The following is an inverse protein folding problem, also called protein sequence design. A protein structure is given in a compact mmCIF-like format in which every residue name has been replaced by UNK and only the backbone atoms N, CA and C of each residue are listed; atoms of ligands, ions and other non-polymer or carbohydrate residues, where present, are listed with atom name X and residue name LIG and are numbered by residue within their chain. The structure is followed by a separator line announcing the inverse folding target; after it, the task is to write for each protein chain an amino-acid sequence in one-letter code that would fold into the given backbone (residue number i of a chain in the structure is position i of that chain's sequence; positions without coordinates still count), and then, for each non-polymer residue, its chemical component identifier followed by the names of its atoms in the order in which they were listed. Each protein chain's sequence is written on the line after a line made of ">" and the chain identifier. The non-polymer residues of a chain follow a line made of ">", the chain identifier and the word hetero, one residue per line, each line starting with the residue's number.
data_IF_202012814136
#
_entry.id   IF_202012814136
#
_cell.length_a   1.000
_cell.length_b   1.000
_cell.length_c   1.000
_cell.angle_alpha   90.00
_cell.angle_beta   90.00
_cell.angle_gamma   90.00
#
_symmetry.space_group_name_H-M   'P 1'
#
loop_
_entity.id
_entity.type
_entity.pdbx_description
1 polymer ?
#
# COMPACT_ATOMS: atom_id res chain seq x y z
N UNK A 1 -5.89 77.18 -35.86
CA UNK A 1 -4.29 78.13 -35.81
C UNK A 1 -3.73 77.57 -35.01
N UNK A 2 -2.35 76.89 -35.41
CA UNK A 2 -1.23 76.58 -35.26
C UNK A 2 -0.49 75.18 -34.44
N UNK A 3 -0.20 74.01 -35.18
CA UNK A 3 1.20 73.82 -34.81
C UNK A 3 1.62 72.89 -33.25
N UNK A 4 1.80 71.82 -33.83
CA UNK A 4 3.80 71.09 -33.48
C UNK A 4 3.06 69.88 -33.21
N UNK A 5 4.03 69.04 -34.44
CA UNK A 5 5.66 68.74 -34.12
C UNK A 5 5.78 67.61 -33.59
N UNK A 6 6.66 66.44 -34.35
CA UNK A 6 7.23 65.25 -33.26
C UNK A 6 8.44 66.40 -32.76
N UNK A 7 8.98 65.48 -32.04
CA UNK A 7 10.24 65.26 -31.49
C UNK A 7 10.08 63.88 -31.40
N UNK A 8 12.08 63.53 -31.64
CA UNK A 8 12.27 62.08 -31.34
C UNK A 8 13.01 61.89 -30.18
N UNK A 9 12.73 61.66 -28.93
CA UNK A 9 13.76 61.45 -28.03
C UNK A 9 14.55 59.86 -28.62
N UNK A 10 15.98 60.13 -28.16
CA UNK A 10 16.83 59.25 -28.20
C UNK A 10 16.27 57.91 -27.53
N UNK A 11 17.30 56.79 -28.40
CA UNK A 11 16.97 55.65 -27.57
C UNK A 11 18.63 55.51 -27.26
N UNK A 12 18.62 55.45 -25.26
CA UNK A 12 19.52 55.18 -25.25
C UNK A 12 20.32 54.28 -25.38
N UNK A 13 21.02 53.60 -25.85
CA UNK A 13 21.92 52.17 -26.48
C UNK A 13 22.60 51.91 -24.95
N UNK A 14 22.95 52.09 -23.92
CA UNK A 14 23.45 51.28 -22.80
C UNK A 14 22.92 50.99 -21.54
N UNK A 15 21.68 50.19 -22.01
CA UNK A 15 20.85 49.63 -20.85
C UNK A 15 20.34 47.71 -21.88
N UNK A 16 20.95 47.77 -22.57
CA UNK A 16 20.71 46.65 -23.76
C UNK A 16 21.55 45.63 -23.33
N UNK A 17 22.68 45.95 -22.40
CA UNK A 17 23.89 44.58 -22.15
C UNK A 17 24.08 44.23 -20.65
N UNK A 18 22.96 44.33 -20.11
CA UNK A 18 23.24 44.04 -18.84
C UNK A 18 21.59 43.39 -18.30
N UNK A 19 21.28 42.66 -18.85
CA UNK A 19 19.82 41.75 -18.87
C UNK A 19 20.44 40.31 -19.32
N UNK A 20 21.21 40.33 -20.23
CA UNK A 20 21.71 39.11 -20.26
C UNK A 20 22.06 38.54 -19.24
N UNK A 21 23.40 38.84 -18.49
CA UNK A 21 23.84 38.09 -17.69
C UNK A 21 23.06 37.84 -16.22
N UNK A 22 22.07 38.15 -15.80
CA UNK A 22 20.46 37.49 -14.98
C UNK A 22 19.93 36.48 -15.72
N UNK A 23 19.70 36.92 -16.70
CA UNK A 23 18.41 35.47 -17.30
C UNK A 23 19.34 34.25 -17.56
N UNK A 24 20.63 34.57 -18.43
CA UNK A 24 21.73 32.95 -18.61
C UNK A 24 21.38 32.32 -17.10
N UNK A 25 21.90 33.30 -15.86
CA UNK A 25 21.90 32.29 -14.29
C UNK A 25 20.60 31.99 -13.83
N UNK A 26 20.10 32.53 -13.96
CA UNK A 26 17.98 31.83 -13.77
C UNK A 26 18.08 30.47 -14.51
N UNK A 27 18.46 30.75 -15.73
CA UNK A 27 17.51 29.68 -16.89
C UNK A 27 18.87 28.54 -16.74
N UNK A 28 19.84 28.60 -16.13
CA UNK A 28 20.82 27.34 -15.56
C UNK A 28 20.55 27.16 -14.31
N UNK A 29 20.32 27.86 -13.62
CA UNK A 29 19.53 27.33 -11.94
C UNK A 29 18.47 26.43 -12.67
N UNK A 30 17.48 27.09 -13.03
CA UNK A 30 15.80 26.41 -13.08
C UNK A 30 16.24 24.75 -13.70
N UNK A 31 17.47 24.69 -14.93
CA UNK A 31 17.80 23.39 -15.52
C UNK A 31 17.93 23.18 -14.58
N UNK A 32 19.47 23.32 -13.60
CA UNK A 32 19.90 22.68 -12.28
C UNK A 32 19.12 21.67 -11.02
N UNK A 33 18.09 22.61 -10.74
CA UNK A 33 16.86 22.60 -10.21
C UNK A 33 15.93 21.53 -10.83
N UNK A 34 15.72 21.40 -12.00
CA UNK A 34 14.80 20.27 -12.79
C UNK A 34 15.88 18.90 -12.85
N UNK A 35 16.93 19.44 -13.17
CA UNK A 35 18.09 18.24 -13.13
C UNK A 35 18.23 17.77 -11.66
N UNK A 36 18.46 18.04 -10.72
CA UNK A 36 18.39 18.08 -9.09
C UNK A 36 17.29 17.16 -8.73
N UNK A 37 16.02 17.52 -8.91
CA UNK A 37 14.75 16.88 -8.88
C UNK A 37 14.52 15.65 -9.66
N UNK A 38 14.56 15.70 -10.70
CA UNK A 38 14.69 14.49 -11.77
C UNK A 38 15.82 13.10 -11.14
N UNK A 39 17.02 13.38 -10.98
CA UNK A 39 18.26 13.29 -10.24
C UNK A 39 17.28 12.31 -8.63
N UNK A 40 17.31 13.11 -7.82
CA UNK A 40 16.30 12.93 -7.13
C UNK A 40 14.87 12.17 -7.12
N UNK A 41 14.17 12.16 -7.77
CA UNK A 41 13.24 11.55 -8.32
C UNK A 41 13.53 9.93 -8.57
N UNK A 42 14.67 9.78 -9.42
CA UNK A 42 15.41 8.89 -10.16
C UNK A 42 15.63 7.68 -8.71
N UNK A 43 16.41 8.75 -8.08
CA UNK A 43 17.16 7.84 -6.61
C UNK A 43 16.27 7.62 -5.65
N UNK A 44 14.78 8.62 -5.64
CA UNK A 44 13.49 7.80 -5.19
C UNK A 44 12.90 6.46 -5.31
N UNK A 45 13.27 6.61 -6.85
CA UNK A 45 12.30 5.84 -7.17
C UNK A 45 12.84 3.99 -7.20
N UNK A 46 14.78 4.27 -7.54
CA UNK A 46 15.56 3.09 -7.39
C UNK A 46 15.57 2.75 -6.25
N UNK A 47 15.35 3.56 -5.20
CA UNK A 47 15.16 3.10 -3.57
C UNK A 47 14.25 2.23 -3.50
N UNK A 48 12.83 2.69 -4.00
CA UNK A 48 11.14 1.96 -3.50
C UNK A 48 11.49 0.56 -3.97
N UNK A 49 11.69 0.58 -5.68
CA UNK A 49 12.36 -0.86 -6.26
C UNK A 49 12.79 -2.17 -5.49
N UNK A 50 14.16 -1.48 -4.93
CA UNK A 50 14.72 -2.04 -3.71
C UNK A 50 14.16 -2.76 -3.03
N UNK A 51 13.08 -1.89 -1.92
CA UNK A 51 12.36 -1.83 -1.02
C UNK A 51 11.20 -3.24 -1.74
N UNK A 52 10.71 -2.67 -2.66
CA UNK A 52 9.44 -3.96 -3.07
C UNK A 52 10.50 -5.12 -3.09
N UNK A 53 11.49 -5.03 -4.13
CA UNK A 53 12.25 -6.85 -4.02
C UNK A 53 12.90 -7.31 -3.33
N UNK A 54 13.39 -6.98 -2.54
CA UNK A 54 13.76 -6.86 -0.62
C UNK A 54 12.72 -7.91 0.14
N UNK A 55 11.36 -6.89 -0.22
CA UNK A 55 10.45 -7.70 0.32
C UNK A 55 9.70 -8.95 -0.29
N UNK A 56 9.42 -8.85 -1.76
CA UNK A 56 8.82 -9.94 -2.28
C UNK A 56 9.88 -11.10 -2.23
N UNK A 57 11.15 -10.67 -2.20
CA UNK A 57 12.02 -12.13 -1.92
C UNK A 57 11.70 -12.85 -0.51
N UNK A 58 11.27 -11.79 0.85
CA UNK A 58 10.94 -12.41 1.92
C UNK A 58 9.58 -13.49 1.79
N UNK A 59 8.44 -12.36 0.62
CA UNK A 59 7.30 -13.86 0.68
C UNK A 59 7.68 -15.13 -0.44
N UNK A 60 8.64 -15.06 -1.72
CA UNK A 60 9.01 -16.02 -2.07
C UNK A 60 9.34 -17.03 -0.97
N UNK A 61 10.32 -16.77 -0.14
CA UNK A 61 11.23 -17.70 1.16
C UNK A 61 9.31 -18.21 1.75
N UNK A 62 8.36 -17.38 2.41
CA UNK A 62 7.27 -17.57 3.01
C UNK A 62 6.61 -19.17 2.17
N UNK A 63 6.98 -19.03 0.69
CA UNK A 63 6.52 -19.95 -0.44
C UNK A 63 6.81 -20.91 -0.39
N UNK A 64 8.48 -21.09 -0.36
CA UNK A 64 9.36 -22.40 -0.31
C UNK A 64 8.25 -23.61 -0.33
N UNK A 65 7.55 -23.73 0.85
CA UNK A 65 7.20 -24.84 1.52
C UNK A 65 5.40 -24.89 0.36
N UNK A 66 5.12 -24.41 -0.58
CA UNK A 66 4.13 -24.32 -1.16
C UNK A 66 2.98 -24.54 0.22
N UNK A 67 2.91 -23.52 1.34
CA UNK A 67 2.30 -23.40 2.13
C UNK A 67 2.58 -22.52 3.04
N UNK A 68 1.40 -21.52 2.99
CA UNK A 68 1.09 -20.49 4.57
C UNK A 68 0.18 -21.26 5.21
N UNK A 69 0.69 -21.07 7.11
CA UNK A 69 -0.23 -21.40 7.69
C UNK A 69 -1.26 -22.84 7.93
N UNK A 70 -2.24 -22.97 7.32
CA UNK A 70 -3.18 -24.11 6.75
C UNK A 70 -3.45 -23.89 5.69
N UNK A 71 -3.09 -22.91 4.38
CA UNK A 71 -3.52 -22.32 3.26
C UNK A 71 -2.47 -23.37 2.75
N UNK A 72 -2.48 -24.50 1.42
CA UNK A 72 -1.79 -25.56 1.01
C UNK A 72 -1.79 -25.14 -0.35
N UNK A 73 -0.71 -24.87 -1.50
CA UNK A 73 -1.41 -24.76 -3.08
C UNK A 73 -1.10 -25.97 -3.33
N UNK A 74 -1.90 -26.33 -4.47
CA UNK A 74 -2.46 -27.36 -5.30
C UNK A 74 -1.32 -27.77 -6.36
N UNK A 75 -0.98 -26.90 -6.99
CA UNK A 75 0.52 -26.17 -7.65
C UNK A 75 1.90 -25.65 -7.16
N UNK A 76 2.86 -25.45 -8.22
CA UNK A 76 3.39 -24.98 -7.33
C UNK A 76 3.72 -23.13 -7.93
N UNK A 77 3.96 -22.45 -7.23
CA UNK A 77 3.83 -21.03 -7.06
C UNK A 77 4.42 -19.86 -7.82
N UNK A 78 5.24 -20.95 -8.60
CA UNK A 78 5.55 -20.64 -10.39
C UNK A 78 4.49 -20.60 -11.27
N UNK A 79 4.03 -21.73 -11.11
CA UNK A 79 2.68 -22.22 -11.57
C UNK A 79 1.77 -20.95 -11.87
N UNK A 80 1.51 -20.96 -10.19
CA UNK A 80 0.33 -19.94 -9.93
C UNK A 80 0.48 -19.00 -10.54
N UNK A 81 1.51 -17.90 -10.16
CA UNK A 81 1.91 -17.05 -10.80
C UNK A 81 1.86 -17.10 -12.38
N UNK A 82 2.66 -17.60 -12.83
CA UNK A 82 1.95 -17.61 -14.28
C UNK A 82 0.16 -18.14 -14.85
N UNK A 83 0.33 -18.64 -14.22
CA UNK A 83 -1.54 -19.08 -14.85
C UNK A 83 -2.27 -17.72 -13.99
N UNK A 84 -2.10 -16.75 -13.14
CA UNK A 84 -2.62 -15.57 -12.85
C UNK A 84 -2.42 -14.65 -13.71
N UNK A 85 -0.77 -13.95 -14.59
CA UNK A 85 -0.60 -13.42 -15.18
C UNK A 85 -0.73 -13.78 -16.90
N UNK A 86 -1.71 -15.11 -16.99
CA UNK A 86 -2.53 -14.49 -18.24
C UNK A 86 -3.48 -13.67 -18.58
N UNK A 87 -3.62 -12.90 -17.94
CA UNK A 87 -4.40 -11.15 -17.55
C UNK A 87 -5.88 -11.60 -18.62
N UNK A 88 -6.41 -12.95 -17.92
CA UNK A 88 -7.53 -12.95 -18.85
C UNK A 88 -8.97 -12.87 -17.67
N UNK A 89 -9.72 -11.77 -18.19
CA UNK A 89 -10.41 -11.49 -16.96
C UNK A 89 -11.40 -12.33 -16.35
N UNK A 90 -11.96 -12.71 -15.53
CA UNK A 90 -12.66 -13.29 -14.50
C UNK A 90 -12.29 -14.98 -14.99
N UNK A 91 -11.10 -15.20 -15.31
CA UNK A 91 -10.61 -16.52 -14.92
C UNK A 91 -10.77 -17.41 -13.26
N UNK A 92 -11.12 -18.54 -13.58
CA UNK A 92 -10.89 -19.25 -12.30
C UNK A 92 -10.09 -20.56 -12.30
N UNK A 93 -9.53 -20.33 -11.26
CA UNK A 93 -8.29 -21.67 -11.24
C UNK A 93 -8.64 -22.67 -10.36
N UNK A 94 -8.88 -23.64 -10.65
CA UNK A 94 -9.82 -25.20 -10.22
C UNK A 94 -8.89 -25.51 -8.88
N UNK A 95 -9.49 -25.51 -7.89
CA UNK A 95 -8.93 -26.14 -6.66
C UNK A 95 -7.07 -25.93 -6.91
N UNK A 96 -7.28 -24.46 -6.72
CA UNK A 96 -5.76 -23.85 -6.44
C UNK A 96 -5.31 -23.87 -4.81
N UNK A 97 -6.40 -24.29 -4.00
CA UNK A 97 -5.23 -24.14 -2.87
C UNK A 97 -6.51 -25.41 -1.96
N UNK A 98 -6.12 -25.59 -0.67
CA UNK A 98 -6.82 -26.33 0.21
C UNK A 98 -6.89 -25.60 1.70
N UNK A 99 -7.50 -25.08 2.33
CA UNK A 99 -7.70 -24.26 3.19
C UNK A 99 -8.13 -25.95 4.76
N UNK A 100 -7.49 -26.14 5.60
CA UNK A 100 -8.16 -27.26 6.20
C UNK A 100 -8.19 -28.41 5.95
N UNK A 101 -7.85 -29.13 4.57
CA UNK A 101 -8.53 -30.18 3.95
C UNK A 101 -9.08 -30.38 2.90
N UNK A 102 -9.53 -28.74 2.99
CA UNK A 102 -10.67 -28.48 1.94
C UNK A 102 -10.46 -27.92 0.59
N UNK A 103 -10.92 -28.41 -0.24
CA UNK A 103 -10.15 -27.36 -1.94
C UNK A 103 -10.86 -26.21 -2.14
N UNK A 104 -10.49 -25.21 -2.19
CA UNK A 104 -11.00 -23.65 -2.91
C UNK A 104 -10.36 -23.33 -4.48
N UNK A 105 -11.34 -22.84 -5.27
CA UNK A 105 -10.93 -22.23 -6.56
C UNK A 105 -10.15 -20.50 -6.09
N UNK A 106 -9.62 -20.38 -6.97
CA UNK A 106 -9.01 -19.14 -6.79
C UNK A 106 -9.29 -18.35 -8.22
N UNK A 107 -10.58 -17.48 -8.04
CA UNK A 107 -10.88 -16.66 -8.84
C UNK A 107 -10.05 -15.22 -9.31
N UNK A 108 -9.40 -15.00 -10.51
CA UNK A 108 -9.03 -13.88 -10.91
C UNK A 108 -10.11 -12.48 -11.47
N UNK A 109 -10.09 -11.80 -11.10
CA UNK A 109 -10.58 -10.56 -11.71
C UNK A 109 -9.53 -9.40 -11.49
N UNK A 110 -10.11 -8.87 -12.76
CA UNK A 110 -9.46 -7.27 -12.83
C UNK A 110 -10.36 -6.05 -12.96
N UNK A 111 -10.60 -5.04 -12.56
CA UNK A 111 -10.94 -4.05 -12.14
C UNK A 111 -10.61 -2.43 -12.80
N UNK A 112 -11.11 -1.94 -13.37
CA UNK A 112 -10.13 -0.97 -14.34
C UNK A 112 -8.74 -1.15 -14.23
N UNK A 113 -7.90 -2.47 -14.73
CA UNK A 113 -6.66 -2.77 -14.67
C UNK A 113 -6.40 -3.03 -13.60
N UNK A 114 -6.69 -2.90 -12.17
CA UNK A 114 -6.61 -3.40 -10.58
C UNK A 114 -6.30 -4.76 -10.58
N UNK A 115 -5.74 -5.46 -10.12
CA UNK A 115 -5.68 -6.83 -9.91
C UNK A 115 -6.86 -7.44 -8.68
N UNK A 116 -7.70 -8.49 -8.66
CA UNK A 116 -8.22 -8.24 -7.36
C UNK A 116 -8.42 -10.19 -7.05
N UNK A 117 -8.15 -10.79 -6.32
CA UNK A 117 -8.16 -12.51 -6.29
C UNK A 117 -9.12 -12.55 -5.33
N UNK A 118 -9.68 -13.35 -5.03
CA UNK A 118 -10.80 -13.98 -4.52
C UNK A 118 -10.39 -16.14 -4.24
N UNK A 119 -10.46 -16.51 -3.20
CA UNK A 119 -10.80 -17.42 -2.53
C UNK A 119 -12.30 -18.15 -3.10
N UNK A 120 -12.88 -18.56 -3.32
CA UNK A 120 -13.74 -19.28 -3.67
C UNK A 120 -14.01 -20.64 -3.26
N UNK A 121 -15.16 -20.81 -2.29
CA UNK A 121 -15.51 -22.33 -1.81
C UNK A 121 -16.28 -22.79 -2.72
N UNK A 122 -16.09 -24.48 -2.25
CA UNK A 122 -17.04 -25.39 -3.57
C UNK A 122 -18.07 -25.28 -2.79
N UNK A 123 -19.22 -26.16 -3.63
CA UNK A 123 -20.64 -26.61 -3.62
C UNK A 123 -21.69 -25.47 -2.94
N UNK A 124 -22.70 -26.03 -1.48
CA UNK A 124 -22.94 -25.23 -0.54
C UNK A 124 -22.59 -24.21 0.31
N UNK A 125 -21.18 -24.16 0.29
CA UNK A 125 -19.93 -23.82 1.22
C UNK A 125 -20.65 -22.03 1.17
N UNK A 126 -21.23 -21.04 2.08
CA UNK A 126 -21.65 -19.68 2.17
C UNK A 126 -20.65 -19.16 3.44
N UNK A 127 -20.10 -18.27 3.34
CA UNK A 127 -18.86 -17.31 4.12
C UNK A 127 -19.46 -15.88 4.03
N UNK A 128 -19.31 -15.03 4.79
CA UNK A 128 -19.35 -13.94 5.29
C UNK A 128 -17.84 -12.65 5.48
N UNK A 129 -17.53 -12.23 4.39
CA UNK A 129 -16.61 -11.37 4.15
C UNK A 129 -16.84 -10.03 4.36
N UNK A 130 -18.27 -9.53 4.73
CA UNK A 130 -18.65 -8.31 5.08
C UNK A 130 -18.39 -6.98 3.65
N UNK A 131 -17.83 -7.48 2.60
CA UNK A 131 -17.87 -6.94 1.41
C UNK A 131 -17.77 -7.63 -0.16
N UNK A 132 -18.10 -9.06 -0.27
CA UNK A 132 -18.02 -9.61 -1.47
C UNK A 132 -19.62 -10.21 -1.49
N UNK A 133 -20.28 -9.66 -2.90
CA UNK A 133 -21.60 -9.70 -3.45
C UNK A 133 -21.55 -11.13 -3.63
N UNK A 134 -20.39 -11.93 -3.71
CA UNK A 134 -20.45 -13.62 -3.99
C UNK A 134 -20.35 -14.25 -2.43
N UNK A 135 -21.34 -15.06 -1.89
CA UNK A 135 -21.51 -15.63 -0.82
C UNK A 135 -20.26 -16.67 -0.58
N UNK A 136 -19.99 -17.03 -2.00
CA UNK A 136 -18.81 -18.23 -2.02
C UNK A 136 -17.58 -17.63 -2.11
N UNK A 137 -16.82 -16.11 -1.57
CA UNK A 137 -15.83 -15.67 -1.55
C UNK A 137 -15.34 -16.23 0.23
N UNK A 138 -14.54 -17.09 0.21
CA UNK A 138 -14.14 -17.28 1.20
C UNK A 138 -12.77 -16.11 2.25
N UNK A 139 -12.46 -15.66 1.28
CA UNK A 139 -11.57 -14.92 1.16
C UNK A 139 -10.99 -13.95 -0.05
N UNK A 140 -10.76 -12.60 -0.10
CA UNK A 140 -10.81 -11.67 -0.53
C UNK A 140 -9.39 -10.43 -0.82
N UNK A 141 -8.40 -10.33 -1.73
CA UNK A 141 -8.00 -9.04 -1.90
C UNK A 141 -8.05 -8.35 -3.08
N UNK A 142 -8.13 -6.95 -2.87
CA UNK A 142 -8.20 -6.21 -4.20
C UNK A 142 -8.02 -4.56 -3.70
N UNK A 143 -7.54 -4.25 -4.42
CA UNK A 143 -7.70 -2.54 -4.51
C UNK A 143 -8.96 -1.85 -3.44
N UNK A 144 -8.19 -1.24 -3.01
CA UNK A 144 -9.61 -0.96 -1.37
C UNK A 144 -9.37 0.79 -2.08
N UNK A 145 -10.79 0.89 -2.29
CA UNK A 145 -10.93 2.57 -2.20
C UNK A 145 -10.60 2.98 -0.48
N UNK A 146 -10.40 4.21 -0.24
CA UNK A 146 -10.37 4.30 1.27
C UNK A 146 -11.32 5.64 1.13
N UNK A 147 -12.79 5.28 1.55
CA UNK A 147 -14.03 6.25 1.38
C UNK A 147 -13.53 7.74 2.24
N UNK A 148 -12.28 8.23 2.96
CA UNK A 148 -12.11 9.21 3.37
C UNK A 148 -11.40 10.33 2.51
N UNK A 149 -11.09 10.20 1.52
CA UNK A 149 -10.32 10.35 0.84
C UNK A 149 -10.29 11.39 -0.77
N UNK A 150 -11.14 10.37 -1.42
CA UNK A 150 -10.99 10.87 -2.83
C UNK A 150 -11.39 12.02 -3.13
N UNK A 151 -11.83 13.21 -2.88
CA UNK A 151 -12.58 14.22 -3.42
C UNK A 151 -11.86 15.69 -2.08
N UNK A 152 -11.55 15.33 -1.27
CA UNK A 152 -11.01 16.51 -0.40
C UNK A 152 -9.68 16.96 -0.06
N UNK A 153 -8.51 16.50 -0.70
CA UNK A 153 -7.03 17.52 -0.61
C UNK A 153 -6.26 16.82 -1.25
N UNK A 154 -6.27 15.15 -2.15
CA UNK A 154 -5.08 14.51 -2.77
C UNK A 154 -4.47 13.92 -2.02
N UNK A 155 -4.96 13.68 -0.32
CA UNK A 155 -3.64 12.65 0.11
C UNK A 155 -3.66 11.36 0.70
N UNK A 156 -4.39 11.16 -0.44
CA UNK A 156 -5.02 9.46 -0.75
C UNK A 156 -5.03 9.98 -2.04
N UNK A 157 -4.51 8.32 -2.82
CA UNK A 157 -5.23 8.14 -4.58
C UNK A 157 -5.49 6.68 -4.02
N UNK A 158 -6.49 6.42 -4.95
CA UNK A 158 -6.78 4.53 -4.72
C UNK A 158 -5.79 3.66 -5.80
N UNK A 159 -4.20 3.98 -5.80
CA UNK A 159 -3.60 3.33 -5.52
C UNK A 159 -2.61 2.77 -4.59
N UNK A 160 -2.80 3.46 -3.70
CA UNK A 160 -2.37 3.57 -2.08
C UNK A 160 -2.75 2.41 -0.92
N UNK A 161 -3.97 1.69 -1.33
CA UNK A 161 -4.57 0.81 -0.28
C UNK A 161 -4.83 -0.12 -1.38
N UNK A 162 -4.38 -1.84 -0.19
CA UNK A 162 -5.22 -2.74 -0.96
C UNK A 162 -6.27 -3.33 0.09
N UNK A 163 -7.27 -3.35 -0.02
CA UNK A 163 -8.18 -4.36 1.06
C UNK A 163 -8.14 -5.34 1.04
N UNK A 164 -7.99 -6.11 2.10
CA UNK A 164 -8.09 -7.81 2.43
C UNK A 164 -8.92 -8.03 3.34
N UNK A 165 -9.69 -8.95 2.98
CA UNK A 165 -10.49 -9.78 4.31
C UNK A 165 -11.08 -11.24 3.70
N UNK A 166 -11.19 -11.69 5.38
CA UNK A 166 -11.53 -13.05 5.02
C UNK A 166 -12.10 -13.20 6.09
N UNK A 167 -13.32 -14.66 6.01
CA UNK A 167 -14.08 -15.20 6.34
C UNK A 167 -13.71 -15.53 7.96
N UNK A 168 -15.07 -15.06 9.05
CA UNK A 168 -14.52 -15.44 10.40
C UNK A 168 -13.83 -16.83 10.52
N UNK A 169 -14.38 -17.67 10.25
CA UNK A 169 -13.94 -19.49 10.07
C UNK A 169 -13.16 -19.61 9.87
N UNK A 170 -12.37 -19.16 8.83
CA UNK A 170 -11.08 -18.75 8.38
C UNK A 170 -10.04 -18.08 9.04
N UNK A 171 -10.57 -17.14 9.77
CA UNK A 171 -9.35 -16.32 10.85
C UNK A 171 -8.07 -17.37 11.34
N UNK A 172 -7.02 -17.08 11.38
CA UNK A 172 -5.88 -17.71 11.99
C UNK A 172 -5.47 -18.61 11.03
N UNK A 173 -6.27 -19.42 9.72
CA UNK A 173 -5.75 -20.08 8.63
C UNK A 173 -4.55 -19.76 8.09
N UNK A 174 -3.89 -18.42 7.87
CA UNK A 174 -3.32 -18.13 7.01
C UNK A 174 -3.89 -16.96 5.83
N UNK A 175 -4.81 -17.56 5.63
CA UNK A 175 -5.55 -16.91 4.59
C UNK A 175 -4.84 -15.52 4.30
N UNK A 176 -5.27 -14.85 4.69
CA UNK A 176 -4.68 -13.14 4.57
C UNK A 176 -3.58 -13.18 4.20
N UNK A 177 -2.92 -13.76 4.55
CA UNK A 177 -0.79 -14.17 4.61
C UNK A 177 -1.37 -14.53 3.30
N UNK A 178 -1.77 -15.34 2.94
CA UNK A 178 -1.42 -16.13 1.95
C UNK A 178 -1.82 -15.18 0.20
N UNK A 179 -2.98 -14.63 0.43
CA UNK A 179 -3.64 -13.12 -0.32
C UNK A 179 -2.82 -12.30 -1.09
N UNK A 180 -2.57 -11.63 0.28
CA UNK A 180 -1.42 -10.53 0.71
C UNK A 180 -0.23 -11.07 -0.01
N UNK A 181 0.18 -11.93 0.19
CA UNK A 181 2.12 -12.37 -0.56
C UNK A 181 1.83 -12.52 -2.02
N UNK A 182 0.52 -13.54 -2.22
CA UNK A 182 0.86 -13.84 -3.41
C UNK A 182 0.02 -12.65 -4.62
N UNK A 183 -0.80 -11.77 -3.96
CA UNK A 183 -0.98 -10.46 -4.74
C UNK A 183 0.29 -9.24 -5.21
N UNK A 184 0.94 -9.48 -3.80
CA UNK A 184 2.37 -8.71 -3.70
C UNK A 184 3.28 -9.47 -4.84
N UNK A 185 3.28 -10.48 -4.94
CA UNK A 185 4.43 -11.19 -6.09
C UNK A 185 3.71 -10.99 -7.92
N UNK A 186 2.01 -10.75 -8.10
CA UNK A 186 1.91 -11.04 -9.11
C UNK A 186 1.73 -9.65 -9.97
N UNK A 187 1.53 -8.59 -8.60
CA UNK A 187 0.83 -7.12 -8.92
C UNK A 187 2.37 -6.31 -8.44
N UNK A 188 2.06 -4.75 -8.67
CA UNK A 188 3.06 -3.98 -7.86
C UNK A 188 2.88 -3.70 -6.57
N UNK A 189 3.30 -4.25 -5.66
CA UNK A 189 3.44 -3.69 -4.66
C UNK A 189 3.22 -2.16 -4.06
N UNK A 190 2.76 -1.80 -2.81
CA UNK A 190 2.31 -0.42 -3.12
C UNK A 190 3.67 -0.01 -2.06
N UNK A 191 3.36 1.46 -2.10
CA UNK A 191 4.68 2.06 -1.35
C UNK A 191 4.21 2.64 -0.12
N UNK A 192 2.21 2.64 -0.03
CA UNK A 192 1.79 2.86 1.13
C UNK A 192 0.70 2.09 1.61
N UNK A 193 0.27 2.07 2.60
CA UNK A 193 -0.71 1.17 3.21
C UNK A 193 -1.52 2.57 4.36
N UNK A 194 -2.80 2.03 4.63
CA UNK A 194 -3.64 2.46 5.33
C UNK A 194 -4.42 1.69 6.38
N UNK A 195 -4.82 1.82 7.54
CA UNK A 195 -5.26 1.20 8.86
C UNK A 195 -6.22 2.14 9.90
N UNK A 196 -7.71 1.80 10.07
CA UNK A 196 -8.25 2.60 11.09
C UNK A 196 -7.39 2.65 12.54
N UNK A 197 -7.30 3.64 12.86
CA UNK A 197 -6.32 3.62 14.13
C UNK A 197 -6.98 2.27 15.63
N UNK A 198 -8.14 2.10 15.67
CA UNK A 198 -8.47 1.07 15.98
C UNK A 198 -8.00 -0.03 16.07
N UNK A 199 -8.26 -0.58 14.91
CA UNK A 199 -8.00 -1.89 14.40
C UNK A 199 -5.97 -2.28 14.47
N UNK A 200 -5.62 -2.13 15.70
CA UNK A 200 -4.47 -2.98 15.84
C UNK A 200 -4.09 -4.62 15.33
N UNK A 201 -4.83 -5.11 15.32
CA UNK A 201 -4.89 -6.52 14.37
C UNK A 201 -4.39 -6.31 13.21
N UNK A 202 -5.04 -5.17 12.31
CA UNK A 202 -4.48 -4.93 10.88
C UNK A 202 -3.39 -4.41 10.67
N UNK A 203 -3.08 -3.52 11.31
CA UNK A 203 -1.87 -3.16 11.49
C UNK A 203 -0.42 -3.69 12.27
N UNK A 204 -0.62 -4.76 13.12
CA UNK A 204 0.47 -6.03 12.68
C UNK A 204 0.30 -6.29 11.57
N UNK A 205 -0.49 -6.79 11.06
CA UNK A 205 -0.63 -7.33 9.66
C UNK A 205 0.11 -6.75 8.82
N UNK A 206 0.31 -5.48 8.59
CA UNK A 206 0.68 -4.54 7.74
C UNK A 206 2.03 -4.81 8.02
N UNK A 207 2.39 -4.66 9.32
CA UNK A 207 3.39 -4.37 9.58
C UNK A 207 4.74 -5.78 9.63
N UNK A 208 3.94 -7.08 9.65
CA UNK A 208 4.12 -8.72 9.01
C UNK A 208 4.68 -7.99 7.47
N UNK A 209 3.99 -7.19 6.79
CA UNK A 209 3.99 -6.98 5.47
C UNK A 209 4.92 -6.05 5.09
N UNK A 210 6.22 -5.85 5.51
CA UNK A 210 6.57 -5.09 5.47
C UNK A 210 6.84 -2.84 5.39
N UNK A 211 5.84 -2.71 6.58
CA UNK A 211 4.93 -1.14 6.07
C UNK A 211 5.13 -0.81 7.49
N UNK A 212 5.34 0.84 7.94
CA UNK A 212 5.93 1.12 9.09
C UNK A 212 5.29 2.56 9.50
N UNK A 213 4.53 2.75 9.99
CA UNK A 213 3.81 4.07 10.78
C UNK A 213 4.26 5.17 10.46
N UNK A 214 4.15 5.84 9.65
CA UNK A 214 4.70 7.00 9.04
C UNK A 214 3.53 8.24 9.66
N UNK A 215 2.30 8.38 9.64
CA UNK A 215 1.73 9.67 9.15
C UNK A 215 0.09 9.08 10.46
N UNK A 216 -0.80 9.97 10.80
CA UNK A 216 -1.65 9.79 11.37
C UNK A 216 -2.93 11.16 10.34
N UNK A 217 -4.20 10.25 10.52
CA UNK A 217 -4.97 11.19 9.90
C UNK A 217 -6.02 11.26 10.35
N UNK A 218 -6.34 12.53 11.21
CA UNK A 218 -7.71 12.74 11.78
C UNK A 218 -8.75 13.29 11.09
N UNK A 219 -10.28 12.80 11.49
CA UNK A 219 -11.40 14.05 10.79
C UNK A 219 -11.26 15.34 11.68
N UNK A 220 -12.30 16.30 11.46
CA UNK A 220 -12.74 16.35 9.91
C UNK A 220 -12.25 17.22 8.43
N UNK A 221 -11.27 17.71 9.17
CA UNK A 221 -10.27 17.90 7.85
C UNK A 221 -9.11 16.94 7.21
N UNK A 222 -9.33 15.50 7.72
CA UNK A 222 -7.99 14.52 7.24
C UNK A 222 -6.61 15.32 6.77
N UNK A 223 -6.78 16.40 8.10
CA UNK A 223 -4.83 16.60 8.42
C UNK A 223 -3.89 15.46 8.39
N UNK A 224 -3.29 15.19 7.70
CA UNK A 224 -1.81 14.17 7.90
C UNK A 224 -1.04 14.83 8.54
N UNK A 225 -0.62 14.11 10.43
CA UNK A 225 0.24 14.56 10.99
C UNK A 225 1.75 13.41 10.83
N UNK A 226 2.65 13.76 10.54
CA UNK A 226 3.66 13.47 10.38
C UNK A 226 3.91 12.57 12.46
N UNK A 227 4.34 11.55 11.68
CA UNK A 227 4.90 10.54 13.34
C UNK A 227 6.12 11.03 14.10
N UNK A 228 6.61 11.02 15.11
CA UNK A 228 7.91 11.24 15.61
C UNK A 228 7.95 9.75 16.43
N UNK A 229 9.45 9.25 16.35
CA UNK A 229 9.90 8.07 16.69
C UNK A 229 9.20 8.00 18.05
N UNK A 230 8.99 8.55 18.89
CA UNK A 230 8.35 8.55 20.07
C UNK A 230 6.91 8.21 20.14
N UNK A 231 5.98 8.98 19.39
CA UNK A 231 4.87 8.68 19.04
C UNK A 231 4.71 7.10 18.30
N UNK A 232 5.75 7.09 17.74
CA UNK A 232 5.53 5.21 16.95
C UNK A 232 5.42 4.50 17.88
N UNK A 233 6.77 4.59 18.96
CA UNK A 233 6.94 3.87 19.61
C UNK A 233 5.83 3.74 20.86
N UNK A 234 4.89 4.68 21.23
CA UNK A 234 3.56 4.69 22.28
C UNK A 234 2.74 3.98 21.33
N UNK A 235 2.12 4.27 20.02
CA UNK A 235 1.45 3.48 19.13
C UNK A 235 1.98 1.92 19.23
N UNK A 236 3.25 1.52 18.86
CA UNK A 236 3.51 -0.01 18.75
C UNK A 236 3.52 -0.58 20.45
N UNK A 237 3.65 0.36 21.74
CA UNK A 237 3.80 -0.55 23.07
C UNK A 237 2.08 -0.68 22.94
N UNK A 238 1.03 0.20 22.63
CA UNK A 238 -0.21 -0.22 22.78
C UNK A 238 -0.91 -1.18 21.71
N UNK A 239 -0.22 -1.52 20.33
CA UNK A 239 -0.13 -2.73 20.38
C UNK A 239 -0.25 -4.06 20.95
N UNK A 240 0.85 -4.33 21.16
CA UNK A 240 1.59 -5.21 21.87
C UNK A 240 1.06 -5.35 23.57
N UNK A 241 0.20 -4.58 23.90
CA UNK A 241 0.09 -4.78 25.58
C UNK A 241 -1.87 -4.91 24.85
N UNK A 242 -2.24 -4.49 23.85
CA UNK A 242 -3.87 -4.95 23.52
C UNK A 242 -3.46 -6.63 22.75
N UNK A 243 -2.39 -6.86 22.67
CA UNK A 243 -2.19 -8.41 22.07
C UNK A 243 -2.28 -9.14 23.20
N UNK A 244 -1.35 -8.83 24.26
CA UNK A 244 -1.64 -9.42 25.71
C UNK A 244 -2.84 -9.56 26.19
N UNK A 245 -3.67 -7.95 26.05
CA UNK A 245 -4.52 -8.38 27.10
C UNK A 245 -6.16 -8.85 26.50
N UNK A 246 -6.01 -9.27 24.87
CA UNK A 246 -7.26 -9.98 24.33
C UNK A 246 -7.90 -8.70 23.79
N UNK A 247 -8.03 -7.81 24.51
CA UNK A 247 -9.01 -6.25 24.75
C UNK A 247 -9.05 -5.74 23.44
N UNK A 248 -10.45 -6.46 22.68
CA UNK A 248 -11.15 -5.53 21.69
C UNK A 248 -11.19 -3.73 21.67
N UNK A 249 -10.33 -3.38 20.96
CA UNK A 249 -11.22 -1.74 20.55
C UNK A 249 -12.68 -1.48 20.51
N UNK A 250 -13.31 -0.80 20.80
CA UNK A 250 -14.46 -0.04 20.71
C UNK A 250 -14.16 0.84 19.49
N UNK A 251 -15.32 -0.43 18.36
CA UNK A 251 -15.30 0.85 16.87
C UNK A 251 -15.42 2.50 17.08
N UNK A 252 -16.28 2.72 17.95
CA UNK A 252 -16.70 4.05 18.12
C UNK A 252 -16.02 4.85 18.65
N UNK A 253 -14.55 4.79 19.52
CA UNK A 253 -13.67 5.60 20.44
C UNK A 253 -12.48 6.02 19.02
N UNK A 254 -12.60 5.56 18.13
CA UNK A 254 -11.05 6.17 17.45
C UNK A 254 -11.71 6.77 15.87
N UNK A 255 -11.38 8.10 15.63
CA UNK A 255 -12.03 8.20 14.08
C UNK A 255 -10.74 8.19 13.51
N UNK A 256 -9.72 7.76 13.49
CA UNK A 256 -8.24 8.30 13.17
C UNK A 256 -7.55 7.14 12.20
N UNK A 257 -7.06 7.59 10.91
CA UNK A 257 -6.63 6.38 10.07
C UNK A 257 -4.80 6.74 10.47
N UNK A 258 -4.19 5.89 10.28
CA UNK A 258 -2.68 5.50 10.14
C UNK A 258 -2.43 4.82 8.94
N UNK A 259 -1.18 6.10 8.49
CA UNK A 259 -0.63 5.50 7.35
C UNK A 259 0.26 5.20 7.70
N UNK A 260 1.02 4.31 6.69
CA UNK A 260 1.87 3.40 7.16
C UNK A 260 2.82 3.49 5.57
N UNK A 261 4.28 3.06 5.94
CA UNK A 261 4.91 3.52 4.03
C UNK A 261 5.63 2.41 4.56
N UNK A 262 6.53 1.87 3.26
CA UNK A 262 6.99 0.43 3.04
C UNK A 262 8.57 0.64 3.50
N UNK A 263 9.24 0.05 4.19
CA UNK A 263 10.52 -0.39 4.81
C UNK A 263 10.43 -1.50 5.03
N UNK A 264 11.02 -2.14 4.70
CA UNK A 264 11.03 -4.06 5.05
C UNK A 264 11.90 -4.10 6.11
N UNK A 265 12.74 -3.38 6.22
CA UNK A 265 13.97 -3.82 6.93
C UNK A 265 13.41 -3.00 8.56
N UNK A 266 12.69 -2.22 8.89
CA UNK A 266 12.61 -1.41 9.65
C UNK A 266 11.40 -2.28 10.27
N UNK A 267 10.82 -2.82 9.48
CA UNK A 267 9.19 -3.01 9.80
C UNK A 267 9.18 -5.07 10.40
N UNK A 268 10.32 -5.68 9.77
CA UNK A 268 10.54 -6.72 10.23
C UNK A 268 11.59 -6.48 11.59
N UNK A 269 12.18 -5.45 12.28
CA UNK A 269 12.81 -5.41 13.47
C UNK A 269 11.34 -5.08 14.25
N UNK A 270 10.51 -4.42 14.00
CA UNK A 270 9.28 -3.84 14.58
C UNK A 270 8.54 -5.59 14.95
N UNK A 271 8.19 -6.22 13.67
CA UNK A 271 7.31 -7.57 14.04
C UNK A 271 8.06 -8.03 14.75
N UNK A 272 9.36 -8.39 14.73
CA UNK A 272 10.35 -9.53 15.51
C UNK A 272 10.37 -9.04 17.55
N UNK A 273 9.91 -7.47 17.40
CA UNK A 273 9.88 -7.08 18.96
C UNK A 273 7.92 -7.62 19.34
N UNK A 274 7.35 -7.12 18.36
CA UNK A 274 5.76 -7.74 18.43
C UNK A 274 5.41 -9.55 18.81
N UNK A 275 6.12 -10.05 18.03
CA UNK A 275 6.49 -11.64 18.06
C UNK A 275 7.19 -12.24 19.15
N UNK A 276 8.20 -11.38 19.67
CA UNK A 276 9.26 -12.53 20.55
C UNK A 276 8.10 -12.44 21.93
N UNK A 277 7.10 -11.43 21.79
CA UNK A 277 5.97 -11.78 23.41
C UNK A 277 5.58 -12.65 22.81
N UNK A 278 5.54 -13.61 22.38
CA UNK A 278 4.02 -15.05 22.10
C UNK A 278 5.19 -16.37 22.70
N UNK A 279 6.33 -16.12 23.07
CA UNK A 279 6.77 -16.90 23.73
C UNK A 279 6.86 -17.17 25.16
N UNK A 280 6.14 -16.44 25.94
CA UNK A 280 5.65 -16.13 27.31
C UNK A 280 4.37 -16.40 27.30
#
# INVERSE_FOLDING_TARGET
>A
MNDNRMKHSKINKNNFMKNCENSFVNAENESKLSQAEEEANHVCEQNLIQKIESNREKFLDVFKENKIGQVELSMSLNELIREIKKNEDNRTIENAVTIKGLPYDLAIKYSGGDLQLEVVGKNDQSFNTNRSDNQKVAGWIAQGDYAIGDNVNGFYTHKDHWGVSVAPELKGTGLSDFLYNLKSLVDNQLEFEHVAGYNYPFLTFYIKKGYVPCSIIKPPKFNEQQLKEDEIQIMLNNVIDKRKTGKVVDENDIDYGIKLTLDPSKAEQIYNKISNLEKF
#
